data_IF_202866005205
#
_entry.id   IF_202866005205
#
_cell.length_a   1.000
_cell.length_b   1.000
_cell.length_c   1.000
_cell.angle_alpha   90.00
_cell.angle_beta   90.00
_cell.angle_gamma   90.00
#
_symmetry.space_group_name_H-M   'P 1'
#
loop_
_entity.id
_entity.type
_entity.pdbx_description
1 polymer ?
#
# COMPACT_ATOMS: atom_id res chain seq x y z
N UNK A 1 1.26 9.68 -1.19
CA UNK A 1 1.52 8.33 -1.70
C UNK A 1 1.61 9.10 -3.50
N UNK A 2 0.98 7.58 -4.15
CA UNK A 2 0.92 8.07 -5.63
C UNK A 2 -0.46 7.83 -6.02
N UNK A 3 -1.57 7.82 -4.75
CA UNK A 3 -2.91 7.34 -4.88
C UNK A 3 -3.47 8.16 -5.82
N UNK A 4 -3.02 9.18 -6.24
CA UNK A 4 -3.89 10.89 -7.24
C UNK A 4 -4.04 10.11 -8.49
N UNK A 5 -2.99 9.21 -8.83
CA UNK A 5 -2.71 8.58 -9.91
C UNK A 5 -3.63 7.08 -10.74
N UNK A 6 -4.63 6.86 -9.60
CA UNK A 6 -5.59 5.86 -9.22
C UNK A 6 -6.73 6.90 -9.98
N UNK A 7 -7.75 6.07 -10.74
CA UNK A 7 -9.02 6.78 -11.17
C UNK A 7 -10.18 6.26 -9.41
N UNK A 8 -11.44 6.49 -9.66
CA UNK A 8 -11.68 6.58 -8.12
C UNK A 8 -12.17 5.23 -7.71
N UNK A 9 -12.65 4.84 -8.68
CA UNK A 9 -12.62 2.33 -8.56
C UNK A 9 -11.45 2.16 -8.03
N UNK A 10 -10.72 2.11 -8.53
CA UNK A 10 -9.17 1.83 -8.03
C UNK A 10 -8.82 2.28 -6.90
N UNK A 11 -9.14 3.52 -6.54
CA UNK A 11 -9.14 4.25 -5.17
C UNK A 11 -9.57 3.42 -4.59
N UNK A 12 -10.87 3.02 -4.09
CA UNK A 12 -11.72 1.79 -3.72
C UNK A 12 -11.13 0.83 -2.98
N UNK A 13 -11.03 0.42 -4.65
CA UNK A 13 -10.28 -1.32 -4.42
C UNK A 13 -9.39 -0.89 -3.57
N UNK A 14 -8.45 -0.15 -3.96
CA UNK A 14 -6.86 0.30 -3.23
C UNK A 14 -6.83 -0.48 -1.81
N UNK A 15 -7.75 0.98 -0.85
CA UNK A 15 -7.99 0.67 0.33
C UNK A 15 -8.71 -0.55 0.82
N UNK A 16 -9.58 -1.32 0.27
CA UNK A 16 -10.07 -2.66 0.50
C UNK A 16 -8.44 -3.29 0.98
N UNK A 17 -7.58 -3.55 -0.78
CA UNK A 17 -6.38 -4.47 -0.29
C UNK A 17 -5.76 -3.82 0.76
N UNK A 18 -5.71 -2.32 1.42
CA UNK A 18 -4.86 -2.07 2.38
C UNK A 18 -5.00 -2.24 3.72
N UNK A 19 -6.42 -2.60 3.55
CA UNK A 19 -6.99 -2.84 4.78
C UNK A 19 -6.58 -4.64 4.70
N UNK A 20 -7.07 -4.99 3.85
CA UNK A 20 -6.36 -6.59 3.88
C UNK A 20 -4.62 -6.80 4.58
N UNK A 21 -3.71 -6.10 3.69
CA UNK A 21 -2.70 -6.14 4.18
C UNK A 21 -2.38 -6.25 5.66
N UNK A 22 -3.24 -4.93 6.06
CA UNK A 22 -3.08 -4.60 7.80
C UNK A 22 -3.62 -5.49 8.38
N UNK A 23 -4.50 -6.09 8.11
CA UNK A 23 -5.60 -7.40 9.06
C UNK A 23 -4.75 -8.87 8.65
N UNK A 24 -3.27 -9.06 8.09
CA UNK A 24 -3.25 -10.16 7.45
C UNK A 24 -2.71 -10.87 8.45
N UNK A 25 -2.34 -10.64 9.70
CA UNK A 25 -1.67 -10.89 10.80
C UNK A 25 -2.63 -10.82 12.06
N UNK A 26 -3.59 -9.97 12.23
CA UNK A 26 -5.00 -10.20 12.99
C UNK A 26 -5.48 -8.97 13.09
N UNK A 27 -5.73 -8.49 14.60
CA UNK A 27 -6.29 -6.92 14.71
C UNK A 27 -5.43 -5.83 14.02
N UNK A 28 -6.30 -4.66 13.63
CA UNK A 28 -5.31 -3.40 13.58
C UNK A 28 -4.68 -2.81 14.63
N UNK A 29 -3.41 -2.65 14.43
CA UNK A 29 -2.53 -1.76 15.37
C UNK A 29 -3.00 -0.51 15.23
N UNK A 30 -2.98 0.63 16.51
CA UNK A 30 -3.24 1.78 16.22
C UNK A 30 -2.25 2.71 15.46
N UNK A 31 -1.32 2.01 15.04
CA UNK A 31 -0.21 2.43 14.40
C UNK A 31 -0.88 2.08 12.22
N UNK A 32 -1.11 1.17 12.38
CA UNK A 32 -2.22 0.54 11.05
C UNK A 32 -3.37 1.76 10.80
N UNK A 33 -3.89 1.86 11.90
CA UNK A 33 -5.10 2.76 11.44
C UNK A 33 -4.94 3.90 11.12
N UNK A 34 -3.99 4.50 11.81
CA UNK A 34 -3.16 5.94 11.62
C UNK A 34 -2.81 5.77 10.05
N UNK A 35 -1.73 4.76 9.50
CA UNK A 35 -1.73 4.19 7.77
C UNK A 35 -2.90 4.60 6.64
N UNK A 36 -3.86 4.19 7.55
CA UNK A 36 -4.97 3.90 6.71
C UNK A 36 -5.48 5.31 6.59
N UNK A 37 -5.78 6.02 7.88
CA UNK A 37 -6.51 7.47 7.63
C UNK A 37 -5.79 8.41 7.01
N UNK A 38 -3.67 8.23 6.92
CA UNK A 38 -3.39 9.09 5.81
C UNK A 38 -3.64 8.62 4.11
N UNK A 39 -3.87 7.53 3.98
CA UNK A 39 -4.19 7.33 2.38
C UNK A 39 -5.80 7.86 2.28
N UNK A 40 -6.47 7.50 3.54
CA UNK A 40 -7.84 8.58 3.12
C UNK A 40 -7.68 9.93 3.31
N UNK A 41 -7.09 10.49 3.48
CA UNK A 41 -6.92 12.21 3.88
C UNK A 41 -6.12 11.83 2.34
N UNK A 42 -5.09 11.53 1.73
CA UNK A 42 -4.56 11.63 0.53
C UNK A 42 -6.00 11.29 -0.84
N UNK A 43 -6.81 10.69 -0.55
CA UNK A 43 -7.98 10.39 -1.35
C UNK A 43 -9.43 10.96 -1.07
N UNK A 44 -8.93 12.62 -0.90
CA UNK A 44 -10.13 13.34 -0.87
C UNK A 44 -11.39 13.63 -1.77
N UNK A 45 -11.48 12.75 -2.74
CA UNK A 45 -12.15 12.97 -3.87
C UNK A 45 -13.15 11.50 -2.97
N UNK A 46 -12.87 10.82 -2.37
CA UNK A 46 -13.80 9.44 -2.05
C UNK A 46 -14.14 9.27 -0.45
N UNK A 47 -13.05 10.52 0.39
CA UNK A 47 -13.45 10.16 1.57
C UNK A 47 -14.36 9.72 2.23
N UNK A 48 -15.29 10.46 1.90
CA UNK A 48 -17.08 10.76 2.48
C UNK A 48 -17.79 9.40 2.43
N UNK A 49 -17.35 8.48 1.37
CA UNK A 49 -17.61 7.52 0.57
C UNK A 49 -17.12 6.36 1.44
N UNK A 50 -15.97 6.36 1.81
CA UNK A 50 -15.09 5.56 2.60
C UNK A 50 -15.66 4.86 3.93
N UNK A 51 -16.51 3.70 4.27
CA UNK A 51 -16.61 3.41 5.17
C UNK A 51 -16.07 2.02 6.55
N UNK A 52 -14.30 1.80 5.57
CA UNK A 52 -14.21 0.75 6.40
C UNK A 52 -14.71 -0.47 6.22
N UNK A 53 -15.83 -0.40 5.10
CA UNK A 53 -16.22 -1.81 5.19
C UNK A 53 -15.96 -2.38 3.56
N UNK A 54 -15.31 -3.55 3.83
CA UNK A 54 -14.71 -4.62 3.18
C UNK A 54 -15.95 -4.52 1.84
N UNK A 55 -15.60 -4.24 0.57
CA UNK A 55 -16.45 -4.47 -0.50
C UNK A 55 -16.78 -5.44 -0.91
N UNK A 56 -15.67 -5.60 -1.02
CA UNK A 56 -15.58 -7.97 -1.88
C UNK A 56 -14.37 -8.22 -0.87
N UNK A 57 -13.98 -9.63 -1.12
CA UNK A 57 -13.02 -10.59 -1.25
C UNK A 57 -11.30 -10.04 -1.79
N UNK A 58 -10.63 -10.64 -0.50
CA UNK A 58 -9.23 -10.52 -0.83
C UNK A 58 -8.49 -11.11 -2.30
N UNK A 59 -9.36 -12.02 -3.12
CA UNK A 59 -9.14 -12.98 -4.32
C UNK A 59 -9.35 -12.03 -5.67
N UNK A 60 -10.90 -11.44 -4.92
CA UNK A 60 -11.34 -10.60 -5.99
C UNK A 60 -10.67 -9.71 -6.27
N UNK A 61 -10.42 -8.90 -5.10
CA UNK A 61 -9.64 -7.18 -4.89
C UNK A 61 -8.26 -7.32 -5.60
N UNK A 62 -7.36 -8.84 -5.61
CA UNK A 62 -6.35 -8.67 -6.31
C UNK A 62 -6.78 -9.19 -7.31
N UNK A 63 -7.38 -9.88 -8.08
CA UNK A 63 -7.91 -9.95 -9.55
C UNK A 63 -8.16 -8.93 -10.13
N UNK A 64 -9.26 -8.14 -9.38
CA UNK A 64 -9.55 -6.71 -10.39
C UNK A 64 -8.07 -6.02 -10.61
N UNK A 65 -7.00 -5.82 -9.88
CA UNK A 65 -5.95 -5.00 -10.30
C UNK A 65 -5.11 -5.92 -11.18
N UNK A 66 -4.98 -7.39 -11.19
CA UNK A 66 -4.30 -8.66 -12.11
C UNK A 66 -5.07 -8.51 -13.55
N UNK A 67 -6.27 -7.58 -13.93
CA UNK A 67 -6.52 -6.95 -14.95
C UNK A 67 -6.09 -5.75 -15.76
N UNK A 68 -5.89 -4.60 -14.46
CA UNK A 68 -5.31 -3.37 -14.66
C UNK A 68 -4.24 -3.32 -15.73
N UNK A 69 -3.86 -2.20 -16.08
CA UNK A 69 -2.76 -1.73 -17.16
C UNK A 69 -1.29 -1.95 -15.80
N UNK A 70 -0.20 -1.57 -16.68
CA UNK A 70 0.73 -1.60 -15.84
C UNK A 70 1.46 -0.32 -14.91
N UNK A 71 0.75 0.93 -14.94
CA UNK A 71 0.84 2.05 -13.93
C UNK A 71 0.04 1.89 -13.02
N UNK A 72 -1.27 1.33 -13.34
CA UNK A 72 -2.11 1.12 -11.62
C UNK A 72 -1.14 0.24 -10.88
N UNK A 73 -0.93 -1.40 -11.81
CA UNK A 73 0.02 -2.02 -10.86
C UNK A 73 1.02 -1.94 -10.41
N UNK A 74 1.62 -1.02 -11.10
CA UNK A 74 2.98 -0.28 -10.12
C UNK A 74 2.77 0.65 -9.17
N UNK A 75 1.42 1.38 -9.44
CA UNK A 75 1.21 2.01 -8.03
C UNK A 75 0.46 1.57 -7.01
N UNK A 76 -0.07 0.84 -7.15
CA UNK A 76 -0.64 -0.40 -5.88
C UNK A 76 0.24 -1.16 -5.72
N UNK A 77 1.35 -1.78 -6.10
CA UNK A 77 2.40 -2.43 -5.63
C UNK A 77 2.73 -1.27 -5.27
N UNK A 78 3.52 -0.44 -5.88
CA UNK A 78 4.65 0.53 -4.41
C UNK A 78 4.03 1.22 -3.48
N UNK A 79 2.68 1.55 -3.48
CA UNK A 79 1.77 1.99 -1.95
C UNK A 79 1.49 0.79 -1.10
N UNK A 80 1.67 -0.25 -1.28
CA UNK A 80 1.67 -1.49 -0.59
C UNK A 80 2.95 -1.42 -0.03
N UNK A 81 4.42 -1.48 -0.95
CA UNK A 81 5.43 -1.57 0.08
C UNK A 81 5.39 -0.32 1.04
N UNK A 82 4.96 0.80 0.52
CA UNK A 82 4.90 1.81 1.65
C UNK A 82 4.35 1.57 2.85
N UNK A 83 3.19 1.06 3.01
CA UNK A 83 2.61 0.65 4.33
C UNK A 83 3.59 -0.38 4.43
N UNK A 84 4.39 -1.22 4.04
CA UNK A 84 4.90 -2.80 5.30
C UNK A 84 5.56 -2.20 5.62
N UNK A 85 6.42 -0.50 5.17
CA UNK A 85 7.50 -0.03 5.62
C UNK A 85 7.48 1.35 6.69
N UNK A 86 6.15 1.44 7.07
CA UNK A 86 5.50 2.48 8.10
C UNK A 86 5.41 1.77 9.58
N UNK A 87 6.77 1.62 10.45
CA UNK A 87 6.43 1.09 11.21
C UNK A 87 7.36 -0.12 11.14
N UNK A 88 7.77 -0.99 12.49
CA UNK A 88 8.67 -2.22 12.68
C UNK A 88 7.97 -3.52 11.72
N UNK A 89 6.87 -3.21 11.17
CA UNK A 89 5.66 -3.91 10.63
C UNK A 89 6.39 -5.22 9.28
N UNK A 90 7.94 -5.26 9.59
CA UNK A 90 8.37 -6.38 8.44
C UNK A 90 8.03 -7.42 8.77
N UNK A 91 6.90 -8.06 8.74
CA UNK A 91 6.82 -9.59 9.24
C UNK A 91 6.18 -10.57 8.28
N UNK A 92 6.60 -11.82 8.77
CA UNK A 92 6.82 -12.76 7.58
C UNK A 92 5.15 -12.51 6.77
N UNK A 93 4.20 -12.48 7.17
CA UNK A 93 2.81 -12.45 6.79
C UNK A 93 2.61 -11.25 5.94
N UNK A 94 2.82 -10.09 5.91
CA UNK A 94 2.66 -9.25 5.24
C UNK A 94 4.04 -9.11 3.50
N UNK A 95 5.25 -9.74 3.84
CA UNK A 95 5.65 -10.69 3.19
C UNK A 95 5.52 -11.39 1.88
N UNK A 96 4.92 -12.12 2.47
CA UNK A 96 4.45 -13.54 1.98
C UNK A 96 3.20 -12.58 0.65
N UNK A 97 2.12 -11.79 1.47
CA UNK A 97 1.41 -11.14 0.88
C UNK A 97 1.95 -10.34 -0.42
N UNK A 98 3.03 -9.26 0.14
CA UNK A 98 3.31 -8.62 -1.54
C UNK A 98 3.86 -9.59 -2.00
N UNK A 99 4.01 -11.03 -1.95
CA UNK A 99 5.07 -11.94 -3.10
C UNK A 99 3.73 -12.32 -3.77
N UNK A 100 2.98 -12.58 -3.06
CA UNK A 100 1.30 -12.96 -3.81
C UNK A 100 1.10 -11.96 -4.68
N UNK A 101 0.91 -10.45 -4.57
CA UNK A 101 0.56 -9.60 -5.04
C UNK A 101 1.51 -9.34 -6.21
N UNK A 102 2.84 -9.16 -6.02
CA UNK A 102 3.80 -9.59 -6.97
C UNK A 102 3.88 -10.62 -8.36
N UNK A 103 3.41 -11.88 -7.86
CA UNK A 103 3.38 -12.44 -8.78
C UNK A 103 2.13 -12.39 -9.12
N UNK A 104 0.81 -11.90 -8.75
CA UNK A 104 -0.35 -12.29 -9.67
C UNK A 104 -0.29 -10.56 -10.58
N UNK A 105 0.34 -9.85 -10.15
CA UNK A 105 0.46 -8.37 -11.05
C UNK A 105 1.64 -8.56 -12.08
N UNK A 106 2.23 -9.82 -11.86
CA UNK A 106 3.19 -10.27 -13.03
C UNK A 106 4.24 -8.92 -13.26
N UNK A 107 4.62 -8.70 -11.76
CA UNK A 107 5.60 -7.56 -12.06
C UNK A 107 7.27 -8.23 -11.31
N UNK A 108 8.09 -7.86 -12.09
CA UNK A 108 9.15 -8.91 -12.39
C UNK A 108 10.06 -8.40 -10.89
N UNK A 109 11.37 -9.45 -11.29
CA UNK A 109 12.25 -9.38 -10.33
C UNK A 109 12.93 -7.69 -9.82
N UNK A 110 13.07 -7.32 -11.71
CA UNK A 110 14.14 -5.91 -11.15
C UNK A 110 13.21 -4.57 -11.04
N UNK A 111 11.38 -4.62 -12.08
CA UNK A 111 11.11 -3.86 -11.38
C UNK A 111 10.47 -3.53 -9.79
N UNK A 112 10.79 -5.12 -9.58
CA UNK A 112 10.11 -4.84 -7.53
C UNK A 112 11.38 -4.29 -7.05
N UNK A 113 12.36 -4.67 -7.51
CA UNK A 113 13.36 -3.99 -6.46
C UNK A 113 14.04 -2.44 -6.59
N UNK A 114 13.10 -2.12 -8.18
CA UNK A 114 13.77 -0.72 -8.28
C UNK A 114 12.19 -0.16 -7.42
N UNK A 115 11.26 -0.13 -7.27
CA UNK A 115 9.78 0.02 -6.49
C UNK A 115 10.37 -0.11 -5.33
N UNK A 116 10.98 -1.02 -5.10
CA UNK A 116 11.61 -0.93 -3.34
C UNK A 116 12.67 -0.07 -3.20
N UNK A 117 13.33 0.03 -4.06
CA UNK A 117 14.53 1.25 -3.39
C UNK A 117 13.84 2.52 -3.90
N UNK A 118 13.21 2.42 -4.23
CA UNK A 118 12.58 4.47 -4.15
C UNK A 118 12.11 4.57 -3.01
N UNK A 119 11.38 3.34 -2.05
CA UNK A 119 10.99 3.56 -0.72
C UNK A 119 12.00 3.77 0.08
N UNK A 120 12.96 2.75 0.33
CA UNK A 120 14.22 2.81 1.34
C UNK A 120 14.59 4.20 0.88
N UNK A 121 14.96 4.67 -0.48
CA UNK A 121 15.30 5.95 -0.40
C UNK A 121 14.50 7.19 -0.04
N UNK A 122 13.43 6.75 0.23
CA UNK A 122 12.44 8.09 0.88
C UNK A 122 12.33 8.16 2.29
N UNK A 123 12.91 6.85 2.80
CA UNK A 123 12.60 6.38 4.10
C UNK A 123 14.27 7.16 4.61
N UNK A 124 15.08 6.85 4.15
CA UNK A 124 16.38 7.48 4.77
C UNK A 124 16.78 9.04 4.64
N UNK A 125 15.95 9.50 3.50
CA UNK A 125 15.64 11.02 3.54
C UNK A 125 14.88 11.39 4.82
N UNK A 126 13.87 11.16 5.11
CA UNK A 126 13.08 11.54 6.25
C UNK A 126 13.90 10.89 7.83
N UNK A 127 14.45 9.90 7.76
CA UNK A 127 15.76 9.59 8.63
C UNK A 127 16.94 10.66 9.00
N UNK A 128 17.25 10.95 7.85
CA UNK A 128 18.25 12.27 8.21
C UNK A 128 17.73 13.34 8.51
N UNK A 129 16.74 13.81 7.78
CA UNK A 129 16.04 15.12 8.33
C UNK A 129 15.41 14.93 9.70
N UNK A 130 14.90 14.01 10.16
CA UNK A 130 14.54 13.80 11.61
C UNK A 130 15.94 13.98 12.23
N UNK A 131 17.07 13.75 12.20
CA UNK A 131 17.83 13.56 12.63
C UNK A 131 18.21 15.02 12.95
N UNK A 132 18.55 16.25 11.75
CA UNK A 132 18.65 17.09 11.67
C UNK A 132 17.96 17.61 12.30
N UNK A 133 16.50 17.88 12.37
CA UNK A 133 15.94 18.72 13.22
C UNK A 133 15.83 18.12 14.69
N UNK A 134 16.07 17.13 15.38
CA UNK A 134 16.37 16.84 16.30
C UNK A 134 17.79 17.25 17.47
N UNK A 135 18.43 17.60 16.56
CA UNK A 135 19.84 18.23 16.58
C UNK A 135 20.22 19.62 17.01
#
# INVERSE_FOLDING_TARGET
MFLSLLNRKEMLKFLDLAIYMVDVDGEPTQTEKRVLNKMIAELDQIKDEYSFRLTDSVENTIDFFKDCNKVVKNVVYLNLVIISMEDDLYNTSEMLFLEKIQKKFNINAEKRRELISIVYAERDLREKANRIIKN
#
